data_IF_374705060896
#
_entry.id   IF_374705060896
#
_cell.length_a   1.000
_cell.length_b   1.000
_cell.length_c   1.000
_cell.angle_alpha   90.00
_cell.angle_beta   90.00
_cell.angle_gamma   90.00
#
_symmetry.space_group_name_H-M   'P 1'
#
loop_
_entity.id
_entity.type
_entity.pdbx_description
1 polymer ?
#
# COMPACT_ATOMS: atom_id res chain seq x y z
N UNK A 1 8.14 11.60 6.74
CA UNK A 1 7.12 10.67 6.56
C UNK A 1 6.41 11.32 7.78
N UNK A 2 5.22 11.56 7.90
CA UNK A 2 4.32 11.35 9.52
C UNK A 2 5.30 12.28 10.63
N UNK A 3 5.00 13.49 10.94
CA UNK A 3 5.50 14.25 12.02
C UNK A 3 5.21 14.10 13.16
N UNK A 4 3.67 13.62 13.14
CA UNK A 4 2.96 13.69 14.70
C UNK A 4 2.87 11.95 15.07
N UNK A 5 2.82 12.55 16.30
CA UNK A 5 2.84 11.21 17.24
C UNK A 5 1.53 10.25 17.41
N UNK A 6 0.58 11.01 16.92
CA UNK A 6 -1.04 10.12 16.78
C UNK A 6 -1.59 10.76 15.89
N UNK A 7 -2.75 10.62 15.13
CA UNK A 7 -3.52 10.92 14.38
C UNK A 7 -4.74 10.10 14.19
N UNK A 8 -6.43 10.66 14.80
CA UNK A 8 -7.47 9.78 15.09
C UNK A 8 -7.09 9.01 15.91
N UNK A 9 -6.54 9.09 17.70
CA UNK A 9 -6.11 8.01 18.54
C UNK A 9 -5.75 7.21 17.85
N UNK A 10 -4.91 7.14 16.65
CA UNK A 10 -4.06 5.84 16.01
C UNK A 10 -2.75 6.05 16.55
N UNK A 11 -1.47 5.66 17.08
CA UNK A 11 -0.05 5.70 17.21
C UNK A 11 0.71 5.77 15.29
N UNK A 12 1.68 6.49 15.31
CA UNK A 12 2.21 6.96 14.05
C UNK A 12 2.74 4.75 13.71
N UNK A 13 3.09 4.50 15.43
CA UNK A 13 3.89 3.09 14.88
C UNK A 13 3.19 1.86 14.42
N UNK A 14 1.71 2.36 14.95
CA UNK A 14 0.73 1.28 14.34
C UNK A 14 0.29 1.76 12.95
N UNK A 15 0.26 2.93 12.71
CA UNK A 15 -0.12 2.78 10.74
C UNK A 15 1.00 2.57 10.07
N UNK A 16 2.47 3.09 10.21
CA UNK A 16 3.60 2.22 10.00
C UNK A 16 4.02 0.58 9.82
N UNK A 17 3.58 0.11 10.99
CA UNK A 17 2.95 -1.50 11.42
C UNK A 17 1.85 -2.14 10.87
N UNK A 18 0.98 -1.30 10.27
CA UNK A 18 -0.10 -1.37 9.41
C UNK A 18 0.43 -1.74 8.13
N UNK A 19 0.52 -1.45 7.13
CA UNK A 19 1.66 -1.18 5.71
C UNK A 19 3.01 -2.57 6.14
N UNK A 20 3.78 -2.28 7.00
CA UNK A 20 4.42 -3.99 7.46
C UNK A 20 3.74 -4.99 7.12
N UNK A 21 2.68 -5.10 7.86
CA UNK A 21 1.82 -6.32 8.33
C UNK A 21 1.52 -6.65 7.20
N UNK A 22 0.43 -5.56 6.81
CA UNK A 22 -0.63 -5.91 5.49
C UNK A 22 0.34 -6.39 4.31
N UNK A 23 1.96 -6.05 4.07
CA UNK A 23 2.11 -6.70 2.61
C UNK A 23 3.25 -7.45 3.22
N UNK A 24 3.76 -8.45 4.26
CA UNK A 24 4.20 -9.60 4.60
C UNK A 24 2.81 -10.46 4.42
N UNK A 25 1.83 -10.60 4.99
CA UNK A 25 1.19 -11.34 5.25
C UNK A 25 0.32 -11.77 3.66
N UNK A 26 0.39 -10.35 3.03
CA UNK A 26 -0.57 -10.98 1.68
C UNK A 26 0.76 -11.18 0.16
N UNK A 27 2.35 -11.34 0.99
CA UNK A 27 3.33 -12.10 0.14
C UNK A 27 3.52 -10.83 -1.08
N UNK A 28 3.37 -9.41 -1.11
CA UNK A 28 3.20 -8.22 -1.83
C UNK A 28 4.54 -7.59 -1.58
N UNK A 29 4.97 -7.29 -2.67
CA UNK A 29 5.61 -6.12 -2.78
C UNK A 29 5.01 -4.59 -3.00
N UNK A 30 5.41 -3.82 -2.04
CA UNK A 30 4.69 -2.36 -1.83
C UNK A 30 5.68 -1.38 -1.80
N UNK A 31 5.55 -0.32 -2.39
CA UNK A 31 6.21 1.06 -2.40
C UNK A 31 5.01 1.61 -2.50
N UNK A 32 4.90 2.57 -1.62
CA UNK A 32 3.90 4.14 -1.14
C UNK A 32 4.99 5.71 -0.52
N UNK A 33 4.87 6.68 -1.82
CA UNK A 33 5.61 7.47 -1.62
C UNK A 33 4.21 8.75 -1.40
N UNK A 34 4.19 9.51 -0.43
CA UNK A 34 3.65 10.64 -0.70
C UNK A 34 4.83 11.61 -0.82
N UNK A 35 4.48 12.58 -1.92
CA UNK A 35 5.68 13.07 -2.87
C UNK A 35 5.55 14.61 -2.29
N UNK A 36 4.29 15.29 -1.25
CA UNK A 36 4.33 16.41 -0.69
C UNK A 36 3.01 16.45 0.22
N UNK A 37 2.89 17.40 0.97
CA UNK A 37 1.91 17.62 2.19
C UNK A 37 1.99 18.05 3.04
N UNK A 38 1.32 19.15 3.95
CA UNK A 38 1.39 19.64 5.30
C UNK A 38 0.73 18.76 6.66
N UNK A 39 -0.53 18.41 6.19
CA UNK A 39 -1.31 17.72 6.83
C UNK A 39 -1.03 16.46 6.98
N UNK A 40 -0.42 15.95 8.15
CA UNK A 40 -0.21 14.50 8.36
C UNK A 40 -1.75 13.11 8.09
N UNK A 41 -2.74 13.50 8.29
CA UNK A 41 -3.76 12.75 8.73
C UNK A 41 -4.05 12.71 6.64
N UNK A 42 -3.75 13.67 6.23
CA UNK A 42 -4.35 13.77 4.65
C UNK A 42 -2.99 13.10 3.65
N UNK A 43 -2.09 12.94 4.41
CA UNK A 43 -0.86 12.03 3.79
C UNK A 43 -1.09 10.49 3.58
N UNK A 44 -1.58 10.27 4.92
CA UNK A 44 -1.55 9.05 5.31
C UNK A 44 -2.83 8.03 4.54
N UNK A 45 -3.95 9.41 4.15
CA UNK A 45 -5.39 8.88 3.85
C UNK A 45 -4.97 8.83 2.10
N UNK A 46 -4.30 9.87 1.81
CA UNK A 46 -3.42 9.33 0.84
C UNK A 46 -2.91 8.38 0.06
N UNK A 47 -2.29 8.01 0.84
CA UNK A 47 -1.35 6.55 1.22
C UNK A 47 -1.83 5.39 0.81
N UNK A 48 -3.03 5.71 1.76
CA UNK A 48 -4.35 4.33 1.79
C UNK A 48 -4.96 4.26 0.53
N UNK A 49 -5.68 5.57 0.38
CA UNK A 49 -6.29 5.67 -1.28
C UNK A 49 -5.36 5.42 -2.34
N UNK A 50 -4.28 5.61 -2.40
CA UNK A 50 -3.53 5.26 -3.52
C UNK A 50 -3.03 3.74 -3.57
N UNK A 51 -2.49 3.06 -2.52
CA UNK A 51 -2.99 1.82 -2.39
C UNK A 51 -3.75 0.56 -2.67
N UNK A 52 -5.47 1.32 -2.43
CA UNK A 52 -6.39 0.87 -2.78
C UNK A 52 -6.01 0.48 -4.04
N UNK A 53 -6.70 1.93 -4.76
CA UNK A 53 -5.90 1.77 -6.20
C UNK A 53 -5.41 0.78 -7.07
N UNK A 54 -3.60 0.86 -6.70
CA UNK A 54 -3.51 0.06 -6.74
C UNK A 54 -3.52 -1.27 -7.26
N UNK A 55 -4.03 -1.66 -5.52
CA UNK A 55 -4.41 -3.51 -5.47
C UNK A 55 -5.39 -3.32 -6.70
N UNK A 56 -6.57 -2.65 -6.89
CA UNK A 56 -7.79 -2.69 -7.27
C UNK A 56 -6.75 -3.03 -8.60
N UNK A 57 -6.00 -2.91 -9.17
CA UNK A 57 -5.55 -2.89 -10.64
C UNK A 57 -4.93 -3.65 -10.81
N UNK A 58 -3.81 -4.21 -9.96
CA UNK A 58 -2.99 -5.20 -9.72
C UNK A 58 -3.98 -6.28 -9.75
N UNK A 59 -5.16 -6.66 -8.96
CA UNK A 59 -5.81 -7.82 -8.52
C UNK A 59 -7.04 -8.17 -9.98
N UNK A 60 -7.19 -7.05 -10.90
CA UNK A 60 -8.32 -7.08 -11.87
C UNK A 60 -7.21 -8.72 -12.78
N UNK A 61 -8.35 -9.49 -13.15
CA UNK A 61 -8.23 -10.44 -13.62
C UNK A 61 -7.70 -9.66 -15.86
N UNK A 62 -6.72 -10.10 -16.20
CA UNK A 62 -6.30 -9.87 -17.72
C UNK A 62 -6.75 -10.70 -18.48
N UNK A 63 -7.79 -10.13 -19.69
CA UNK A 63 -8.48 -11.43 -20.52
C UNK A 63 -7.34 -11.87 -21.64
N UNK A 64 -6.17 -11.10 -21.37
CA UNK A 64 -4.91 -11.47 -22.66
C UNK A 64 -4.38 -12.35 -21.84
N UNK A 65 -4.03 -12.38 -20.45
CA UNK A 65 -3.04 -13.01 -20.10
C UNK A 65 -3.42 -14.59 -19.97
N UNK A 66 -2.31 -15.54 -20.37
CA UNK A 66 -2.05 -17.02 -20.68
C UNK A 66 -1.38 -17.42 -19.29
N UNK A 67 -1.61 -18.12 -18.12
CA UNK A 67 -0.97 -18.95 -17.50
C UNK A 67 -0.78 -17.25 -16.35
N UNK A 68 0.73 -18.19 -15.44
CA UNK A 68 0.64 -16.87 -14.34
C UNK A 68 1.57 -16.17 -14.76
N UNK A 69 1.71 -15.22 -14.69
CA UNK A 69 2.07 -13.48 -15.14
C UNK A 69 3.75 -13.74 -14.33
N UNK A 70 4.84 -14.55 -14.76
CA UNK A 70 5.80 -14.51 -14.63
C UNK A 70 6.75 -15.81 -15.95
N UNK A 71 7.80 -14.91 -16.05
CA UNK A 71 8.92 -15.95 -17.10
C UNK A 71 9.52 -16.78 -16.66
N UNK A 72 9.36 -17.14 -14.96
CA UNK A 72 9.84 -18.22 -13.86
C UNK A 72 8.49 -19.50 -14.24
N UNK A 73 7.06 -19.20 -14.29
CA UNK A 73 6.19 -20.01 -14.59
C UNK A 73 5.78 -20.40 -12.86
N UNK A 74 6.34 -19.43 -12.03
CA UNK A 74 5.42 -19.10 -10.66
C UNK A 74 5.46 -17.74 -10.01
N UNK A 75 4.80 -18.00 -8.99
CA UNK A 75 4.52 -16.70 -8.32
C UNK A 75 5.55 -16.91 -7.02
#
# INVERSE_FOLDING_TARGET
>A
MIKRNSIEGISKEDIEHFFQSLTQNLNICVHVTVKYGDNDHHKIEAAIKSLAVAFRNASLSDKKQKGVPSTKGAM
#
